data_IF_569222308908
#
_entry.id   IF_569222308908
#
_cell.length_a   1.000
_cell.length_b   1.000
_cell.length_c   1.000
_cell.angle_alpha   90.00
_cell.angle_beta   90.00
_cell.angle_gamma   90.00
#
_symmetry.space_group_name_H-M   'P 1'
#
loop_
_entity.id
_entity.type
_entity.pdbx_description
1 polymer ?
#
# COMPACT_ATOMS: atom_id res chain seq x y z
N UNK A 1 -22.24 0.52 -3.73
CA UNK A 1 -20.79 1.46 -3.46
C UNK A 1 -19.89 0.57 -4.07
N UNK A 2 -18.68 0.40 -4.61
CA UNK A 2 -17.49 0.09 -5.11
C UNK A 2 -16.35 0.65 -4.93
N UNK A 3 -15.78 0.15 -3.83
CA UNK A 3 -14.53 0.77 -3.00
C UNK A 3 -13.48 0.19 -3.36
N UNK A 4 -12.45 0.78 -3.60
CA UNK A 4 -11.22 0.79 -4.57
C UNK A 4 -10.14 1.57 -3.41
N UNK A 5 -9.43 0.53 -3.20
CA UNK A 5 -8.07 1.03 -2.15
C UNK A 5 -7.24 2.06 -3.64
N UNK A 6 -6.51 2.81 -3.34
CA UNK A 6 -4.86 3.26 -3.90
C UNK A 6 -4.05 3.68 -3.26
N UNK A 7 -3.06 3.02 -3.13
CA UNK A 7 -1.56 3.12 -2.31
C UNK A 7 -0.73 3.91 -2.78
N UNK A 8 0.03 4.25 -2.06
CA UNK A 8 1.98 4.71 -2.46
C UNK A 8 2.52 5.09 -1.71
N UNK A 9 3.97 4.55 -1.76
CA UNK A 9 4.98 5.09 -1.18
C UNK A 9 6.12 5.57 -1.43
N UNK A 10 6.52 7.00 -0.53
CA UNK A 10 7.81 7.66 -1.40
C UNK A 10 9.00 7.77 -0.62
N UNK A 11 9.92 7.97 -0.50
CA UNK A 11 11.24 7.96 0.24
C UNK A 11 12.44 8.92 -0.15
N UNK A 12 12.38 10.00 0.19
CA UNK A 12 13.99 10.81 0.11
C UNK A 12 15.08 10.06 1.07
N UNK A 13 16.08 10.22 0.04
CA UNK A 13 17.59 9.74 0.31
C UNK A 13 17.53 8.14 0.82
N UNK A 14 16.74 7.48 -0.31
CA UNK A 14 16.65 5.82 -0.45
C UNK A 14 17.15 4.68 0.45
N UNK A 15 17.26 4.41 1.40
CA UNK A 15 17.95 3.01 2.38
C UNK A 15 19.61 4.02 3.21
N UNK A 16 19.22 5.32 3.27
CA UNK A 16 19.98 6.01 4.43
C UNK A 16 18.91 6.31 5.31
N UNK A 17 20.26 6.10 6.88
CA UNK A 17 19.74 6.32 8.43
C UNK A 17 19.18 7.56 8.11
N UNK A 18 19.25 8.88 7.21
CA UNK A 18 18.18 10.07 7.50
C UNK A 18 17.50 10.04 6.52
N UNK A 19 17.12 8.71 5.47
CA UNK A 19 15.82 8.76 5.09
C UNK A 19 14.68 9.28 5.65
N UNK A 20 13.72 10.13 4.77
CA UNK A 20 12.16 10.22 5.32
C UNK A 20 11.12 9.47 4.41
N UNK A 21 10.44 9.02 5.15
CA UNK A 21 9.94 7.67 3.95
C UNK A 21 8.13 8.53 4.50
N UNK A 22 6.76 8.24 3.25
CA UNK A 22 5.53 8.37 3.79
C UNK A 22 5.28 7.28 3.03
N UNK A 23 3.95 7.45 3.38
CA UNK A 23 2.91 6.56 2.54
C UNK A 23 1.66 6.91 3.06
N UNK A 24 0.71 6.77 1.71
CA UNK A 24 -0.49 7.09 1.88
C UNK A 24 -1.73 5.66 1.41
N UNK A 25 -2.73 5.50 1.87
CA UNK A 25 -3.62 4.70 1.82
C UNK A 25 -4.88 5.46 1.82
N UNK A 26 -5.74 5.26 0.62
CA UNK A 26 -6.97 6.01 0.60
C UNK A 26 -8.08 5.15 0.02
N UNK A 27 -9.34 4.23 0.71
CA UNK A 27 -10.26 3.73 0.00
C UNK A 27 -11.64 4.47 -0.82
N UNK A 28 -11.94 4.55 -2.07
CA UNK A 28 -12.65 5.41 -2.35
C UNK A 28 -13.95 4.52 -2.67
N UNK A 29 -14.81 5.46 -2.74
CA UNK A 29 -16.47 4.93 -3.74
C UNK A 29 -15.86 5.09 -5.18
N UNK A 30 -15.72 4.63 -6.59
CA UNK A 30 -15.72 4.67 -7.29
C UNK A 30 -17.46 4.94 -8.26
N UNK A 31 -18.16 4.81 -7.20
CA UNK A 31 -19.32 5.71 -7.55
C UNK A 31 -19.84 6.37 -7.56
N UNK A 32 -19.58 7.15 -6.24
CA UNK A 32 -19.66 8.23 -5.77
C UNK A 32 -18.56 9.61 -6.45
N UNK A 33 -17.40 8.76 -6.53
CA UNK A 33 -15.81 9.45 -6.44
C UNK A 33 -15.64 10.22 -5.20
N UNK A 34 -15.51 9.70 -4.07
CA UNK A 34 -15.54 9.88 -2.81
C UNK A 34 -14.67 8.96 -1.90
N UNK A 35 -13.82 9.78 -0.80
CA UNK A 35 -12.60 9.15 0.23
C UNK A 35 -13.99 8.50 0.85
N UNK A 36 -13.68 7.30 1.52
CA UNK A 36 -14.65 6.50 2.28
C UNK A 36 -13.40 6.65 3.37
N UNK A 37 -12.53 5.91 3.45
CA UNK A 37 -11.69 6.61 4.59
C UNK A 37 -10.17 6.04 3.99
N UNK A 38 -9.00 6.32 5.13
CA UNK A 38 -7.57 6.71 4.58
C UNK A 38 -6.84 6.59 5.87
N UNK A 39 -5.54 6.35 5.76
CA UNK A 39 -4.40 6.60 6.59
C UNK A 39 -3.13 7.29 5.84
N UNK A 40 -2.38 7.53 6.60
CA UNK A 40 -0.86 7.89 6.07
C UNK A 40 0.29 8.16 7.23
N UNK A 41 1.18 7.77 6.79
CA UNK A 41 2.16 7.64 7.80
C UNK A 41 3.63 8.13 7.37
N UNK A 42 4.48 8.36 8.18
CA UNK A 42 5.92 9.33 7.86
C UNK A 42 6.82 7.78 8.86
N UNK A 43 8.03 7.75 8.13
CA UNK A 43 8.81 6.72 8.23
C UNK A 43 10.07 7.42 8.66
N UNK A 44 11.17 6.95 9.39
CA UNK A 44 12.43 7.95 9.32
C UNK A 44 13.14 6.45 9.17
N UNK A 45 14.30 6.48 8.10
CA UNK A 45 15.21 5.06 8.16
C UNK A 45 14.70 4.14 7.26
N UNK A 46 13.73 4.20 6.03
CA UNK A 46 13.10 3.52 5.13
C UNK A 46 13.40 3.37 3.93
N UNK A 47 13.06 2.63 3.30
CA UNK A 47 12.77 2.68 1.35
C UNK A 47 11.96 3.05 0.91
N UNK A 48 11.88 3.67 -0.44
CA UNK A 48 10.70 3.65 -1.00
C UNK A 48 9.86 2.23 -0.89
N UNK A 49 10.45 1.01 -1.41
CA UNK A 49 9.93 -0.28 -1.24
C UNK A 49 9.02 -0.59 -0.52
N UNK A 50 9.86 -0.02 1.00
CA UNK A 50 9.05 -0.33 2.33
C UNK A 50 7.86 0.52 2.16
N UNK A 51 8.12 1.32 2.07
CA UNK A 51 6.62 2.09 1.77
C UNK A 51 5.43 2.04 0.99
N UNK A 52 5.81 1.36 0.11
CA UNK A 52 5.08 1.02 -1.36
C UNK A 52 3.92 -0.34 -0.22
N UNK A 53 4.91 -0.70 0.49
CA UNK A 53 4.54 -2.15 0.72
C UNK A 53 3.24 -2.07 1.88
N UNK A 54 4.21 -1.23 3.22
CA UNK A 54 3.03 -0.47 4.19
C UNK A 54 1.49 -0.22 4.01
N UNK A 55 1.92 0.65 2.63
CA UNK A 55 0.65 1.17 2.32
C UNK A 55 -0.61 0.06 1.70
N UNK A 56 -0.37 -1.01 1.07
CA UNK A 56 -0.62 -1.79 1.15
C UNK A 56 -1.30 -2.62 1.75
N UNK A 57 0.07 -2.81 3.44
CA UNK A 57 -0.84 -3.84 4.24
C UNK A 57 -1.94 -3.19 4.70
N UNK A 58 -1.78 -1.23 4.87
CA UNK A 58 -3.00 -0.56 6.09
C UNK A 58 -4.00 -0.82 5.30
N UNK A 59 -4.07 -0.94 3.86
CA UNK A 59 -5.13 -1.43 2.83
C UNK A 59 -5.71 -2.81 3.03
N UNK A 60 -5.21 -3.46 3.39
CA UNK A 60 -5.87 -5.06 3.97
C UNK A 60 -6.48 -4.96 5.03
N UNK A 61 -5.62 -4.34 6.40
CA UNK A 61 -5.63 -4.08 7.62
C UNK A 61 -7.04 -3.73 7.75
N UNK A 62 -7.54 -2.62 6.95
CA UNK A 62 -8.73 -2.03 6.98
C UNK A 62 -9.48 -1.93 5.84
N UNK A 63 -9.68 -2.54 5.57
CA UNK A 63 -10.60 -3.52 4.28
C UNK A 63 -12.17 -3.22 4.93
N UNK A 64 -12.65 -3.04 3.94
CA UNK A 64 -14.56 -2.95 4.47
C UNK A 64 -14.93 -4.47 4.43
N UNK A 65 -15.86 -4.45 5.11
CA UNK A 65 -16.27 -6.12 5.35
C UNK A 65 -17.69 -6.28 4.32
N UNK A 66 -17.56 -7.00 3.63
CA UNK A 66 -18.73 -7.36 2.25
C UNK A 66 -18.51 -7.03 1.43
N UNK A 67 -17.09 -6.35 1.10
CA UNK A 67 -17.47 -5.94 -0.38
C UNK A 67 -15.94 -6.45 -1.00
N UNK A 68 -15.33 -6.45 -2.59
CA UNK A 68 -14.51 -7.14 -2.63
C UNK A 68 -12.79 -6.30 -2.49
N UNK A 69 -11.96 -6.63 -1.91
CA UNK A 69 -10.67 -6.37 -1.62
C UNK A 69 -10.01 -5.75 -2.65
N UNK A 70 -9.84 -4.53 -3.47
CA UNK A 70 -9.17 -4.26 -4.74
C UNK A 70 -8.47 -3.08 -4.19
N UNK A 71 -7.09 -3.58 -4.85
CA UNK A 71 -6.19 -2.31 -4.08
C UNK A 71 -5.87 -2.08 -5.50
N UNK A 72 -5.01 -0.91 -5.47
CA UNK A 72 -4.26 -0.12 -7.25
C UNK A 72 -3.00 0.20 -6.11
N UNK A 73 -1.94 -0.01 -6.74
CA UNK A 73 -0.53 0.54 -6.94
C UNK A 73 -0.12 0.59 -7.86
N UNK A 74 1.08 1.74 -7.58
CA UNK A 74 2.10 2.03 -9.05
C UNK A 74 3.25 0.91 -9.29
N UNK A 75 4.03 0.38 -7.86
CA UNK A 75 4.65 0.02 -7.40
C UNK A 75 4.94 -1.61 -7.82
N UNK A 76 5.44 -2.10 -9.01
CA UNK A 76 5.64 -3.06 -9.67
C UNK A 76 6.37 -3.86 -8.64
N UNK A 77 6.91 -3.81 -7.88
CA UNK A 77 8.12 -4.58 -7.17
C UNK A 77 6.89 -5.30 -5.74
N UNK A 78 6.06 -4.45 -5.09
CA UNK A 78 5.29 -4.52 -4.22
C UNK A 78 4.35 -5.77 -5.21
N UNK A 79 3.74 -4.94 -6.20
CA UNK A 79 2.69 -6.24 -6.98
C UNK A 79 3.11 -7.50 -7.03
N UNK A 80 4.52 -7.80 -7.92
CA UNK A 80 5.20 -8.78 -7.89
C UNK A 80 5.29 -9.72 -7.16
N UNK A 81 6.08 -8.90 -5.78
CA UNK A 81 6.32 -9.58 -4.50
C UNK A 81 5.05 -10.35 -3.67
N UNK A 82 3.89 -9.38 -3.96
CA UNK A 82 2.69 -9.91 -3.34
C UNK A 82 1.72 -10.98 -3.69
N UNK A 83 1.91 -11.07 -5.48
CA UNK A 83 0.96 -11.46 -5.81
C UNK A 83 1.90 -12.93 -6.34
N UNK A 84 2.79 -12.95 -6.61
CA UNK A 84 3.98 -13.83 -7.16
C UNK A 84 5.11 -14.74 -6.46
N UNK A 85 6.00 -13.47 -6.10
CA UNK A 85 7.13 -14.56 -5.24
C UNK A 85 7.14 -14.64 -4.15
N UNK A 86 6.25 -14.18 -3.18
CA UNK A 86 6.18 -14.49 -1.78
C UNK A 86 5.56 -15.64 -1.33
N UNK A 87 4.81 -16.44 -2.40
CA UNK A 87 4.08 -17.82 -2.66
C UNK A 87 5.24 -18.83 -2.61
N UNK A 88 6.17 -18.69 -3.72
CA UNK A 88 7.13 -19.26 -4.04
C UNK A 88 8.60 -19.18 -2.35
N UNK A 89 8.72 -18.24 -2.06
CA UNK A 89 9.37 -18.29 -0.71
C UNK A 89 8.42 -19.08 0.48
N UNK A 90 7.41 -18.68 0.46
CA UNK A 90 6.74 -19.39 1.74
C UNK A 90 6.86 -21.17 1.66
N UNK A 91 6.81 -21.58 0.07
CA UNK A 91 6.98 -22.76 -0.30
C UNK A 91 8.55 -23.41 0.41
N UNK A 92 9.25 -22.80 0.32
CA UNK A 92 11.11 -22.69 0.28
C UNK A 92 11.43 -22.02 1.62
N UNK A 93 10.84 -22.29 2.64
CA UNK A 93 11.03 -21.63 3.78
C UNK A 93 11.34 -20.54 4.05
N UNK A 94 11.02 -19.76 3.11
CA UNK A 94 11.53 -17.94 3.38
C UNK A 94 12.78 -17.81 2.77
N UNK A 95 12.98 -18.37 1.58
CA UNK A 95 14.72 -18.49 1.38
C UNK A 95 14.33 -18.47 -0.60
N UNK A 96 14.87 -17.26 -0.90
CA UNK A 96 15.00 -17.50 -2.19
C UNK A 96 15.87 -18.52 -3.16
N UNK A 97 15.64 -18.93 -4.51
CA UNK A 97 16.37 -19.63 -5.24
C UNK A 97 18.05 -19.95 -4.90
N UNK A 98 18.10 -18.32 -4.50
CA UNK A 98 19.93 -18.31 -4.53
C UNK A 98 20.43 -18.70 -3.47
N UNK A 99 19.24 -18.85 -2.48
CA UNK A 99 19.35 -19.12 -1.11
C UNK A 99 19.98 -18.13 -0.29
N UNK A 100 19.20 -17.08 -0.89
CA UNK A 100 19.31 -15.23 0.19
C UNK A 100 18.13 -15.13 0.72
N UNK A 101 18.18 -14.63 1.65
CA UNK A 101 17.12 -14.31 2.50
C UNK A 101 16.71 -13.06 1.43
N UNK A 102 14.73 -13.06 1.72
CA UNK A 102 14.15 -11.89 0.55
C UNK A 102 14.37 -10.73 1.57
N UNK A 103 14.56 -9.89 0.66
CA UNK A 103 14.29 -8.31 0.78
C UNK A 103 13.02 -7.56 1.84
N UNK A 104 12.66 -7.43 2.27
CA UNK A 104 11.77 -7.10 3.41
C UNK A 104 10.68 -7.93 3.76
N UNK A 105 11.46 -8.77 4.73
CA UNK A 105 11.08 -10.54 4.85
C UNK A 105 9.58 -10.08 5.68
N UNK A 106 10.19 -9.20 7.15
CA UNK A 106 9.15 -8.77 8.06
C UNK A 106 7.90 -8.17 7.37
N UNK A 107 7.82 -7.47 5.83
CA UNK A 107 6.54 -7.13 5.73
C UNK A 107 5.80 -7.83 4.43
N UNK A 108 6.56 -8.89 4.18
CA UNK A 108 6.29 -10.07 3.29
C UNK A 108 5.50 -11.12 3.64
N UNK A 109 5.99 -11.16 4.95
CA UNK A 109 5.70 -12.53 5.95
C UNK A 109 4.27 -11.70 6.72
N UNK A 110 4.60 -10.49 7.10
CA UNK A 110 2.86 -9.64 7.61
C UNK A 110 1.51 -9.74 6.48
N UNK A 111 2.10 -9.71 5.32
CA UNK A 111 0.95 -9.81 4.25
C UNK A 111 0.49 -10.72 3.64
N UNK A 112 1.61 -11.77 4.01
CA UNK A 112 1.19 -13.48 3.55
C UNK A 112 0.05 -14.20 4.85
N UNK A 113 0.71 -13.70 6.11
CA UNK A 113 -0.15 -13.79 7.03
C UNK A 113 -1.76 -13.30 7.22
N UNK A 114 -1.67 -11.78 6.83
CA UNK A 114 -2.88 -11.22 6.60
C UNK A 114 -3.60 -11.89 5.72
N UNK A 115 -3.35 -11.80 4.36
CA UNK A 115 -4.32 -13.03 3.71
C UNK A 115 -4.25 -14.25 3.42
N UNK A 116 -3.36 -14.79 4.08
CA UNK A 116 -4.12 -16.57 4.43
C UNK A 116 -4.63 -16.94 5.55
N UNK A 117 -4.42 -16.60 6.72
CA UNK A 117 -5.07 -16.71 7.77
C UNK A 117 -6.51 -16.25 7.60
N UNK A 118 -6.49 -14.94 6.94
CA UNK A 118 -8.27 -14.77 7.18
C UNK A 118 -8.73 -14.86 6.15
N UNK A 119 -8.01 -15.84 5.22
CA UNK A 119 -8.56 -16.57 3.88
C UNK A 119 -9.36 -15.26 2.76
N UNK A 120 -8.58 -14.28 2.43
CA UNK A 120 -8.61 -13.19 1.76
C UNK A 120 -8.49 -13.06 0.07
N UNK A 121 -9.32 -13.29 -0.79
CA UNK A 121 -8.98 -13.15 -2.25
C UNK A 121 -8.93 -11.65 -2.58
N UNK A 122 -7.60 -10.78 -2.52
CA UNK A 122 -7.00 -9.93 -2.79
C UNK A 122 -6.35 -9.80 -4.33
N UNK A 123 -7.59 -8.39 -4.94
CA UNK A 123 -7.05 -8.45 -6.29
C UNK A 123 -6.27 -7.09 -6.05
N UNK A 124 -5.01 -7.39 -6.24
CA UNK A 124 -3.78 -6.31 -5.91
C UNK A 124 -3.71 -6.24 -7.22
N UNK A 125 -3.48 -4.63 -8.26
CA UNK A 125 -3.38 -4.38 -9.69
C UNK A 125 -2.48 -3.11 -9.94
N UNK A 126 -2.13 -3.38 -10.60
CA UNK A 126 -0.96 -1.49 -10.98
C UNK A 126 -1.64 -0.72 -11.76
N UNK A 127 -1.88 0.51 -11.03
CA UNK A 127 -2.52 1.67 -11.39
C UNK A 127 -2.03 1.67 -12.53
N UNK A 128 -2.54 2.25 -13.67
CA UNK A 128 -2.09 2.88 -15.44
C UNK A 128 -1.44 4.10 -14.98
N UNK A 129 0.26 4.01 -15.10
CA UNK A 129 0.81 4.98 -14.09
C UNK A 129 0.16 6.65 -15.53
N UNK A 130 -0.56 6.92 -15.33
CA UNK A 130 -1.09 7.89 -16.18
C UNK A 130 -1.11 9.46 -15.39
N UNK A 131 -0.50 10.44 -15.84
CA UNK A 131 -0.98 11.53 -15.19
C UNK A 131 -2.23 11.94 -14.86
N UNK A 132 -3.54 11.22 -15.94
CA UNK A 132 -4.64 11.66 -15.47
C UNK A 132 -5.30 10.65 -14.52
N UNK A 133 -4.71 9.77 -13.98
CA UNK A 133 -5.03 9.29 -12.81
C UNK A 133 -5.51 9.95 -11.49
N UNK A 134 -6.10 10.42 -11.48
CA UNK A 134 -6.57 11.33 -9.93
C UNK A 134 -6.32 10.54 -8.85
N UNK A 135 -7.49 9.50 -8.93
CA UNK A 135 -6.95 9.05 -7.04
C UNK A 135 -5.56 8.93 -7.08
N UNK A 136 -4.20 8.12 -7.80
CA UNK A 136 -3.03 7.74 -7.94
C UNK A 136 -2.29 9.02 -7.49
N UNK A 137 -2.54 9.76 -8.02
CA UNK A 137 -2.01 11.18 -8.08
C UNK A 137 -2.31 11.87 -6.76
N UNK A 138 -3.40 11.94 -6.08
CA UNK A 138 -3.69 12.92 -4.81
C UNK A 138 -3.19 11.47 -3.70
N UNK A 139 -3.11 10.33 -3.63
CA UNK A 139 -2.18 9.55 -2.82
C UNK A 139 -0.55 9.71 -2.94
N UNK A 140 0.10 9.71 -4.17
CA UNK A 140 1.23 10.25 -4.22
C UNK A 140 1.57 11.56 -3.72
N UNK A 141 0.83 12.64 -3.84
CA UNK A 141 0.80 14.14 -2.92
C UNK A 141 0.76 13.53 -1.45
N UNK A 142 -0.04 12.74 -0.76
CA UNK A 142 0.05 12.38 0.87
C UNK A 142 1.16 11.68 0.83
N UNK A 143 1.53 10.88 0.41
CA UNK A 143 2.83 10.19 0.71
C UNK A 143 4.09 11.04 0.59
N UNK A 144 4.45 11.82 -0.17
CA UNK A 144 5.26 12.90 -0.31
C UNK A 144 4.98 14.04 0.69
N UNK A 145 4.05 13.70 1.51
CA UNK A 145 3.58 15.48 2.69
C UNK A 145 3.45 16.31 1.82
N UNK A 146 2.57 16.36 0.49
CA UNK A 146 2.43 17.61 -0.58
C UNK A 146 1.22 17.66 0.01
N UNK A 147 0.00 16.90 0.00
CA UNK A 147 -1.02 17.08 -0.01
C UNK A 147 -1.81 16.67 1.53
N UNK A 148 -2.68 16.69 1.49
CA UNK A 148 -3.47 16.52 2.90
C UNK A 148 -4.30 14.92 2.95
N UNK A 149 -5.00 14.46 3.30
CA UNK A 149 -6.32 13.15 3.85
C UNK A 149 -7.13 14.09 4.09
N UNK A 150 -8.67 14.27 3.04
CA UNK A 150 -9.49 15.05 3.52
C UNK A 150 -10.87 14.24 3.04
N UNK A 151 -11.61 13.28 4.30
CA UNK A 151 -12.79 12.88 4.33
C UNK A 151 -13.90 13.85 3.71
N UNK A 152 -15.13 13.23 2.96
CA UNK A 152 -16.00 13.30 2.19
C UNK A 152 -16.69 14.76 2.56
N UNK A 153 -16.75 15.04 4.15
CA UNK A 153 -17.12 15.91 4.58
C UNK A 153 -16.39 17.55 4.57
N UNK A 154 -15.04 17.74 3.83
CA UNK A 154 -13.94 18.38 3.54
C UNK A 154 -12.90 18.36 5.09
N UNK A 155 -13.34 17.27 6.08
CA UNK A 155 -12.30 17.01 6.97
C UNK A 155 -10.62 16.38 7.02
N UNK A 156 -9.98 17.41 7.51
CA UNK A 156 -8.32 16.80 7.03
C UNK A 156 -8.39 15.66 8.27
N UNK A 157 -8.12 13.90 7.50
CA UNK A 157 -7.87 12.98 8.13
C UNK A 157 -6.89 12.75 9.15
N UNK A 158 -5.81 13.94 8.67
CA UNK A 158 -4.18 13.64 9.19
C UNK A 158 -4.86 13.96 10.47
N UNK A 159 -5.71 14.78 10.73
CA UNK A 159 -5.65 15.56 12.57
C UNK A 159 -6.83 14.73 13.02
N UNK A 160 -7.23 13.61 12.74
CA UNK A 160 -7.65 12.87 13.66
C UNK A 160 -7.15 11.51 14.44
N UNK A 161 -6.15 11.15 13.81
CA UNK A 161 -5.04 9.88 14.22
C UNK A 161 -4.14 10.64 15.07
#
# INVERSE_FOLDING_TARGET
MRPVWYTDGACSKNGNPDAIGGWGAICVDLDTNTIIKGGVNKTLGTTNNRMEMEAIIYAVENRLEGYPLIIRSDSAYAINTFNNWMYSWARNGWIKSDKKIPENLDLVKKYYHLVEDNHLAVVLEKVPGHKDNYWNNYVDNIATGKGHLINFTGKNLDDIN
#
